data_IF_599305162115
#
_entry.id   IF_599305162115
#
_cell.length_a   1.000
_cell.length_b   1.000
_cell.length_c   1.000
_cell.angle_alpha   90.00
_cell.angle_beta   90.00
_cell.angle_gamma   90.00
#
_symmetry.space_group_name_H-M   'P 1'
#
loop_
_entity.id
_entity.type
_entity.pdbx_description
1 polymer ?
#
# COMPACT_ATOMS: atom_id res chain seq x y z
N UNK A 1 21.40 -3.91 -41.95
CA UNK A 1 20.27 -3.36 -41.07
C UNK A 1 19.28 -4.10 -40.30
N UNK A 2 19.51 -5.46 -39.85
CA UNK A 2 18.43 -6.28 -38.82
C UNK A 2 18.60 -6.55 -37.94
N UNK A 3 19.93 -6.17 -36.94
CA UNK A 3 20.27 -5.66 -35.74
C UNK A 3 18.99 -5.04 -34.73
N UNK A 4 19.09 -3.68 -35.96
CA UNK A 4 18.03 -2.55 -35.41
C UNK A 4 16.57 -3.02 -35.08
N UNK A 5 16.23 -3.98 -35.95
CA UNK A 5 15.07 -4.49 -36.04
C UNK A 5 14.99 -5.70 -34.76
N UNK A 6 15.97 -6.40 -34.91
CA UNK A 6 15.28 -7.46 -33.42
C UNK A 6 15.65 -7.17 -32.36
N UNK A 7 16.14 -6.19 -32.18
CA UNK A 7 16.51 -4.78 -30.91
C UNK A 7 15.04 -4.51 -30.53
N UNK A 8 14.69 -3.88 -31.26
CA UNK A 8 13.59 -3.22 -31.30
C UNK A 8 12.39 -3.77 -31.21
N UNK A 9 11.83 -5.18 -31.90
CA UNK A 9 11.08 -6.21 -31.20
C UNK A 9 11.18 -6.82 -30.03
N UNK A 10 12.32 -7.32 -29.56
CA UNK A 10 12.73 -7.26 -27.88
C UNK A 10 12.52 -6.24 -27.04
N UNK A 11 12.86 -4.94 -27.46
CA UNK A 11 12.16 -4.03 -26.38
C UNK A 11 11.22 -3.69 -26.05
N UNK A 12 10.08 -4.25 -27.58
CA UNK A 12 8.59 -3.54 -27.44
C UNK A 12 8.18 -5.14 -26.05
N UNK A 13 8.61 -6.12 -25.49
CA UNK A 13 8.30 -6.83 -24.90
C UNK A 13 8.92 -6.96 -23.43
N UNK A 14 10.37 -6.30 -23.75
CA UNK A 14 11.03 -6.45 -22.02
C UNK A 14 10.75 -5.17 -21.37
N UNK A 15 10.39 -3.88 -22.29
CA UNK A 15 10.20 -2.57 -21.41
C UNK A 15 8.98 -2.24 -20.65
N UNK A 16 7.60 -3.13 -21.49
CA UNK A 16 6.19 -3.00 -20.16
C UNK A 16 6.23 -4.31 -19.47
N UNK A 17 6.89 -5.73 -19.95
CA UNK A 17 7.19 -6.24 -18.89
C UNK A 17 8.05 -6.33 -17.28
N UNK A 18 9.04 -5.29 -17.39
CA UNK A 18 9.84 -4.44 -16.65
C UNK A 18 8.87 -3.72 -15.41
N UNK A 19 8.16 -2.70 -16.51
CA UNK A 19 7.42 -1.55 -15.66
C UNK A 19 6.53 -2.52 -14.73
N UNK A 20 5.80 -3.01 -15.39
CA UNK A 20 4.62 -4.13 -14.54
C UNK A 20 5.05 -5.06 -13.32
N UNK A 21 6.72 -5.28 -13.56
CA UNK A 21 7.65 -5.50 -12.73
C UNK A 21 7.51 -4.80 -11.34
N UNK A 22 7.93 -3.51 -11.64
CA UNK A 22 8.01 -3.02 -10.48
C UNK A 22 6.62 -2.07 -9.85
N UNK A 23 5.81 -1.91 -10.62
CA UNK A 23 4.15 -1.64 -10.12
C UNK A 23 3.69 -2.71 -9.06
N UNK A 24 3.94 -4.19 -9.34
CA UNK A 24 3.61 -5.01 -8.58
C UNK A 24 4.64 -5.03 -7.52
N UNK A 25 5.62 -4.60 -7.31
CA UNK A 25 6.99 -5.04 -6.28
C UNK A 25 6.28 -3.46 -5.41
N UNK A 26 6.01 -2.72 -6.01
CA UNK A 26 5.69 -1.84 -5.00
C UNK A 26 3.80 -1.76 -4.87
N UNK A 27 3.47 -2.21 -4.89
CA UNK A 27 2.29 -2.77 -4.28
C UNK A 27 2.14 -3.63 -3.53
N UNK A 28 2.75 -4.87 -3.30
CA UNK A 28 3.47 -5.74 -2.26
C UNK A 28 4.01 -4.92 -1.05
N UNK A 29 5.01 -4.58 -1.32
CA UNK A 29 5.55 -3.50 0.07
C UNK A 29 4.52 -1.84 0.14
N UNK A 30 3.55 -1.99 -0.53
CA UNK A 30 2.74 -0.67 0.37
C UNK A 30 1.63 -1.95 0.75
N UNK A 31 0.93 -3.30 0.96
CA UNK A 31 0.17 -4.34 1.68
C UNK A 31 1.00 -4.34 2.97
N UNK A 32 2.65 -4.82 3.07
CA UNK A 32 3.75 -5.13 3.62
C UNK A 32 3.71 -3.68 4.94
N UNK A 33 3.56 -2.61 4.08
CA UNK A 33 3.44 -1.42 4.96
C UNK A 33 2.33 -1.30 5.60
N UNK A 34 0.99 -1.55 5.23
CA UNK A 34 -0.29 -1.86 6.07
C UNK A 34 -0.33 -3.42 7.10
N UNK A 35 0.39 -4.08 6.90
CA UNK A 35 0.55 -5.08 8.08
C UNK A 35 0.89 -4.62 9.08
N UNK A 36 2.36 -3.71 8.99
CA UNK A 36 3.34 -2.74 10.05
C UNK A 36 2.17 -2.51 10.82
N UNK A 37 1.12 -1.40 9.79
CA UNK A 37 0.13 -0.56 10.79
C UNK A 37 -0.81 -1.02 11.58
N UNK A 38 -1.00 -2.32 11.21
CA UNK A 38 -1.69 -3.20 11.65
C UNK A 38 -1.28 -3.76 12.98
N UNK A 39 0.02 -3.68 13.17
CA UNK A 39 0.73 -4.51 14.06
C UNK A 39 0.91 -2.87 15.00
N UNK A 40 1.39 -1.90 14.78
CA UNK A 40 0.92 -1.01 15.55
C UNK A 40 -0.52 -0.33 16.02
N UNK A 41 -1.23 -0.52 15.52
CA UNK A 41 -2.50 -1.16 15.82
C UNK A 41 -2.96 -1.87 17.07
N UNK A 42 -2.15 -3.12 17.01
CA UNK A 42 -2.47 -3.99 17.61
C UNK A 42 -2.19 -3.61 19.19
N UNK A 43 -0.77 -3.43 19.06
CA UNK A 43 0.16 -3.09 19.81
C UNK A 43 -0.23 -2.01 20.66
N UNK A 44 -0.86 -0.75 20.00
CA UNK A 44 -1.79 0.16 20.73
C UNK A 44 -3.18 -0.21 21.93
N UNK A 45 -4.34 -1.32 21.09
CA UNK A 45 -4.84 -2.09 21.94
C UNK A 45 -4.75 -2.59 22.54
N UNK A 46 -3.25 -3.85 22.68
CA UNK A 46 -3.33 -4.66 23.80
C UNK A 46 -2.45 -3.64 25.49
N UNK A 47 -2.37 -2.43 25.04
CA UNK A 47 -1.74 -1.55 26.41
C UNK A 47 -3.60 -0.94 26.90
N UNK A 48 -4.24 -0.50 25.73
CA UNK A 48 -5.41 0.18 26.12
C UNK A 48 -6.91 -0.01 25.93
N UNK A 49 -6.43 -1.79 25.53
CA UNK A 49 -7.56 -2.31 24.96
C UNK A 49 -8.93 -2.05 24.42
N UNK A 50 -8.51 -0.41 23.56
CA UNK A 50 -9.60 -0.15 22.32
C UNK A 50 -8.62 0.54 21.70
N UNK A 51 -8.96 0.43 20.19
CA UNK A 51 -8.33 1.45 18.99
C UNK A 51 -7.91 2.68 19.05
N UNK A 52 -7.29 3.69 18.83
CA UNK A 52 -6.97 4.68 19.10
C UNK A 52 -8.58 5.16 18.12
N UNK A 53 -9.53 6.30 18.58
CA UNK A 53 -10.61 7.00 17.10
C UNK A 53 -9.98 7.91 16.25
N UNK A 54 -9.77 7.56 15.26
CA UNK A 54 -9.30 8.67 14.43
C UNK A 54 -10.10 8.01 12.66
N UNK A 55 -10.09 9.16 12.05
CA UNK A 55 -10.42 9.51 10.78
C UNK A 55 -9.10 10.25 9.71
N UNK A 56 -7.92 9.53 9.50
CA UNK A 56 -6.80 10.38 8.43
C UNK A 56 -7.11 10.45 6.89
N UNK A 57 -6.43 11.19 6.52
CA UNK A 57 -6.33 11.14 5.36
C UNK A 57 -4.60 11.08 4.35
N UNK A 58 -3.75 11.75 5.18
CA UNK A 58 -2.71 11.89 5.06
C UNK A 58 -1.79 10.62 5.37
N UNK A 59 -1.06 10.68 5.15
CA UNK A 59 0.24 9.52 5.56
C UNK A 59 0.63 10.52 6.87
N UNK A 60 1.54 11.33 7.39
CA UNK A 60 1.60 12.27 8.50
C UNK A 60 0.60 12.10 9.41
N UNK A 61 -0.83 12.14 8.84
CA UNK A 61 -1.75 12.43 10.33
C UNK A 61 -2.00 10.85 10.46
N UNK A 62 -1.89 9.54 9.91
CA UNK A 62 -1.85 8.30 10.45
C UNK A 62 -0.91 8.00 10.94
N UNK A 63 0.82 8.25 10.66
CA UNK A 63 1.38 7.87 11.80
C UNK A 63 1.43 8.33 13.08
N UNK A 64 0.96 10.18 12.99
CA UNK A 64 0.48 10.53 14.49
C UNK A 64 -0.59 9.63 15.01
N UNK A 65 -1.56 9.29 14.78
CA UNK A 65 -2.53 7.90 14.98
C UNK A 65 -2.08 7.08 15.64
N UNK A 66 -0.93 6.74 14.87
CA UNK A 66 -0.48 5.09 15.25
C UNK A 66 0.99 5.51 15.94
N UNK A 67 0.75 6.58 16.85
CA UNK A 67 2.11 6.79 17.58
C UNK A 67 3.39 7.07 17.41
N UNK A 68 3.28 6.90 16.11
CA UNK A 68 5.10 7.86 15.47
C UNK A 68 5.74 6.78 15.04
N UNK A 69 5.46 5.33 15.38
CA UNK A 69 6.76 4.58 15.38
C UNK A 69 6.47 3.57 14.22
N UNK A 70 5.28 3.67 13.56
CA UNK A 70 4.96 3.66 11.97
C UNK A 70 5.82 3.96 11.11
N UNK A 71 6.48 4.11 10.01
CA UNK A 71 6.80 4.58 8.96
C UNK A 71 6.93 3.79 7.53
N UNK A 72 6.29 4.40 6.45
CA UNK A 72 6.09 3.36 5.76
C UNK A 72 7.15 3.52 4.33
N UNK A 73 7.24 2.52 3.91
CA UNK A 73 8.52 2.91 2.83
C UNK A 73 7.69 3.08 1.32
N UNK A 74 6.63 2.76 1.36
CA UNK A 74 6.30 3.27 0.14
C UNK A 74 5.33 4.87 0.07
N UNK A 75 5.87 5.61 0.66
CA UNK A 75 5.20 7.17 1.49
C UNK A 75 5.59 7.48 -0.37
N UNK A 76 6.33 7.89 -1.17
CA UNK A 76 6.23 8.66 -2.36
C UNK A 76 5.22 8.04 -3.46
N UNK A 77 4.91 6.82 -3.07
CA UNK A 77 3.72 6.37 -4.22
C UNK A 77 2.66 5.82 -4.11
N UNK A 78 2.42 6.23 -2.11
CA UNK A 78 1.40 5.69 -1.54
C UNK A 78 1.21 6.51 -0.48
N UNK A 79 -0.38 7.13 -0.31
CA UNK A 79 -0.88 7.87 0.78
C UNK A 79 -1.58 6.93 1.28
N UNK A 80 -1.24 6.60 2.57
CA UNK A 80 -1.56 5.80 3.94
C UNK A 80 -3.02 6.57 4.78
N UNK A 81 -3.99 5.93 5.03
CA UNK A 81 -4.91 6.55 5.73
C UNK A 81 -5.81 5.65 6.47
N UNK A 82 -5.86 5.62 8.21
CA UNK A 82 -7.07 4.86 8.80
C UNK A 82 -7.91 5.82 9.13
N UNK A 83 -9.21 4.48 9.19
CA UNK A 83 -10.37 5.17 9.62
C UNK A 83 -10.81 3.94 10.76
N UNK A 84 -10.66 4.08 11.95
CA UNK A 84 -11.03 3.70 13.40
C UNK A 84 -11.53 4.23 14.50
N UNK A 85 -11.90 2.97 15.03
CA UNK A 85 -13.07 3.45 15.92
C UNK A 85 -12.96 2.74 17.17
N UNK A 86 -13.50 2.48 18.72
CA UNK A 86 -12.92 1.70 19.68
C UNK A 86 -13.10 0.35 19.74
N UNK A 87 -13.06 -0.48 18.42
CA UNK A 87 -13.14 -1.68 18.15
C UNK A 87 -12.76 -2.28 16.92
N UNK A 88 -12.94 -1.63 15.88
CA UNK A 88 -12.63 -1.34 14.73
C UNK A 88 -11.69 -0.85 14.01
N UNK A 89 -11.01 -0.75 12.93
CA UNK A 89 -10.17 -0.37 11.71
C UNK A 89 -10.35 -0.58 10.74
N UNK A 90 -10.28 0.51 9.37
CA UNK A 90 -9.85 0.36 7.86
C UNK A 90 -8.71 1.00 7.59
N UNK A 91 -8.09 0.05 6.96
CA UNK A 91 -6.57 0.95 6.69
C UNK A 91 -6.16 0.89 4.85
N UNK A 92 -5.93 1.87 4.39
CA UNK A 92 -5.77 2.41 3.07
C UNK A 92 -4.70 2.86 2.93
N UNK A 93 -4.26 2.29 1.63
CA UNK A 93 -2.86 3.26 0.89
C UNK A 93 -3.48 3.02 -0.48
N UNK A 94 -3.80 4.26 -0.62
CA UNK A 94 -4.02 4.93 -2.16
C UNK A 94 -3.27 5.51 -3.08
N UNK A 95 -2.77 4.65 -4.33
CA UNK A 95 -1.61 4.96 -5.37
C UNK A 95 -1.82 6.41 -5.81
N UNK A 96 -0.50 6.97 -5.83
CA UNK A 96 -0.61 7.85 -6.59
C UNK A 96 0.65 7.87 -7.88
N UNK A 97 1.07 9.02 -8.43
CA UNK A 97 1.70 9.10 -9.36
C UNK A 97 1.59 7.75 -10.43
N UNK A 98 2.78 6.98 -10.43
CA UNK A 98 2.78 5.82 -11.22
C UNK A 98 2.26 4.61 -10.60
N UNK A 99 1.61 4.84 -9.50
CA UNK A 99 0.55 3.88 -8.68
C UNK A 99 -0.74 3.99 -8.72
N UNK A 100 -1.09 5.46 -9.49
CA UNK A 100 -2.20 5.74 -9.43
C UNK A 100 -3.90 4.80 -9.99
N UNK A 101 -4.58 5.10 -9.13
CA UNK A 101 -5.52 4.31 -9.22
C UNK A 101 -5.54 2.52 -8.25
N UNK A 102 -4.19 2.27 -7.83
CA UNK A 102 -4.15 1.10 -7.38
C UNK A 102 -4.30 1.26 -5.91
N UNK A 103 -5.41 0.61 -5.25
CA UNK A 103 -5.97 1.18 -4.09
C UNK A 103 -6.09 -0.35 -3.29
N UNK A 104 -5.32 -0.58 -2.27
CA UNK A 104 -5.13 -1.56 -1.00
C UNK A 104 -5.83 -1.04 0.24
N UNK A 105 -6.79 -2.24 0.49
CA UNK A 105 -7.58 -1.90 2.05
C UNK A 105 -7.14 -3.42 2.71
N UNK A 106 -6.81 -2.92 4.11
CA UNK A 106 -7.03 -3.95 5.18
C UNK A 106 -7.60 -3.17 6.23
N UNK A 107 -8.42 -4.50 7.04
CA UNK A 107 -8.93 -3.74 8.24
C UNK A 107 -8.56 -4.95 9.52
N UNK A 108 -9.29 -4.75 10.51
CA UNK A 108 -9.26 -6.01 11.70
C UNK A 108 -9.36 -7.13 11.51
N UNK A 109 -9.93 -7.51 10.47
CA UNK A 109 -10.85 -9.46 10.46
C UNK A 109 -9.61 -9.76 9.41
N UNK A 110 -8.67 -8.54 8.68
CA UNK A 110 -7.31 -9.24 7.67
C UNK A 110 -7.97 -9.13 6.53
N UNK A 111 -9.38 -8.56 6.20
CA UNK A 111 -9.89 -8.15 4.66
C UNK A 111 -9.21 -7.98 4.13
N UNK A 112 -8.59 -7.85 3.15
CA UNK A 112 -7.50 -7.52 2.22
C UNK A 112 -8.22 -7.46 1.03
N UNK A 113 -7.91 -6.18 0.29
CA UNK A 113 -8.74 -6.10 -1.05
C UNK A 113 -8.03 -5.14 -1.71
N UNK A 114 -7.83 -5.11 -3.02
CA UNK A 114 -7.05 -4.63 -4.31
C UNK A 114 -7.79 -4.15 -4.90
N UNK A 115 -7.59 -2.41 -5.37
CA UNK A 115 -8.30 -2.10 -6.49
C UNK A 115 -7.43 -2.08 -7.88
N UNK A 116 -7.64 -2.13 -9.17
CA UNK A 116 -7.15 -2.57 -10.04
C UNK A 116 -6.73 -0.94 -10.27
N UNK A 117 -5.36 -0.84 -10.83
CA UNK A 117 -4.35 -1.22 -12.04
C UNK A 117 -3.38 -1.68 -10.96
N UNK A 118 -3.20 -2.04 -9.54
CA UNK A 118 -2.04 -3.28 -9.13
C UNK A 118 -1.09 -4.13 -9.57
N UNK A 119 -2.13 -4.88 -10.88
CA UNK A 119 -1.35 -6.02 -11.46
C UNK A 119 -1.57 -7.47 -10.72
N UNK A 120 -1.62 -7.36 -9.36
CA UNK A 120 -2.00 -8.34 -8.37
C UNK A 120 -3.41 -8.07 -8.00
N UNK A 121 -4.02 -9.36 -7.79
CA UNK A 121 -5.20 -9.56 -7.11
C UNK A 121 -5.92 -9.94 -6.02
N UNK A 122 -4.41 -10.49 -4.95
CA UNK A 122 -4.42 -10.47 -3.98
C UNK A 122 -2.88 -10.13 -3.44
N UNK A 123 -2.77 -9.66 -1.95
CA UNK A 123 -1.78 -10.03 -1.53
C UNK A 123 -1.66 -10.26 0.14
#
# INVERSE_FOLDING_TARGET
MIVIVVVGILASIALPSYQNYITKSRARAAGADLMAATTALENIYQRTLTYPTATTSTTATTQTALGSTWIPSMGDFFTYAVTSTSTSYALTATGSGAMSGCNLTLNEGNVRTITSPCLETSW
#
